data_IF_742146653706
#
_entry.id   IF_742146653706
#
_cell.length_a   1.000
_cell.length_b   1.000
_cell.length_c   1.000
_cell.angle_alpha   90.00
_cell.angle_beta   90.00
_cell.angle_gamma   90.00
#
_symmetry.space_group_name_H-M   'P 1'
#
loop_
_entity.id
_entity.type
_entity.pdbx_description
1 polymer ?
#
# COMPACT_ATOMS: atom_id res chain seq x y z
N UNK A 1 15.36 -13.21 -90.26
CA UNK A 1 15.06 -13.34 -88.98
C UNK A 1 13.76 -12.51 -88.61
N UNK A 2 12.83 -13.55 -88.45
CA UNK A 2 11.43 -13.16 -88.71
C UNK A 2 11.07 -12.16 -87.27
N UNK A 3 10.79 -11.60 -86.95
CA UNK A 3 10.26 -10.12 -86.22
C UNK A 3 9.30 -11.05 -85.27
N UNK A 4 9.80 -11.57 -84.38
CA UNK A 4 8.31 -11.88 -83.12
C UNK A 4 7.44 -10.40 -83.12
N UNK A 5 6.71 -9.63 -83.86
CA UNK A 5 5.83 -8.69 -83.44
C UNK A 5 4.68 -9.40 -82.17
N UNK A 6 5.62 -8.76 -81.08
CA UNK A 6 5.05 -8.86 -79.40
C UNK A 6 3.13 -7.99 -79.92
N UNK A 7 2.51 -8.70 -80.41
CA UNK A 7 0.78 -8.10 -80.88
C UNK A 7 0.34 -8.24 -79.55
N UNK A 8 1.06 -8.83 -78.14
CA UNK A 8 -0.01 -9.28 -77.10
C UNK A 8 -0.33 -7.93 -75.87
N UNK A 9 0.32 -7.01 -76.19
CA UNK A 9 0.79 -6.07 -74.96
C UNK A 9 0.10 -5.06 -75.20
N UNK A 10 -0.36 -4.47 -76.65
CA UNK A 10 -0.94 -3.01 -76.58
C UNK A 10 -2.68 -3.40 -76.69
N UNK A 11 -3.33 -4.18 -76.62
CA UNK A 11 -4.35 -4.40 -77.41
C UNK A 11 -5.54 -5.08 -75.73
N UNK A 12 -5.12 -5.45 -74.39
CA UNK A 12 -5.57 -6.16 -74.00
C UNK A 12 -6.48 -5.38 -72.62
N UNK A 13 -7.93 -5.43 -72.89
CA UNK A 13 -8.39 -4.79 -71.63
C UNK A 13 -8.26 -5.14 -70.74
N UNK A 14 -8.53 -3.96 -69.66
CA UNK A 14 -8.29 -3.54 -67.87
C UNK A 14 -8.91 -4.52 -67.50
N UNK A 15 -8.57 -5.24 -66.73
CA UNK A 15 -9.04 -6.38 -65.78
C UNK A 15 -9.83 -5.12 -64.95
N UNK A 16 -11.37 -5.58 -64.67
CA UNK A 16 -13.05 -5.24 -63.86
C UNK A 16 -12.30 -5.71 -62.74
N UNK A 17 -12.15 -6.91 -62.38
CA UNK A 17 -11.47 -7.63 -60.72
C UNK A 17 -10.45 -8.42 -61.14
N UNK A 18 -9.98 -8.89 -59.95
CA UNK A 18 -8.15 -9.64 -59.21
C UNK A 18 -8.69 -10.36 -58.28
N UNK A 19 -8.46 -11.46 -59.23
CA UNK A 19 -8.86 -12.95 -57.95
C UNK A 19 -7.32 -13.05 -57.23
N UNK A 20 -7.19 -13.96 -56.32
CA UNK A 20 -5.89 -14.09 -55.43
C UNK A 20 -4.92 -14.97 -56.46
N UNK A 21 -5.19 -16.27 -57.53
CA UNK A 21 -4.72 -16.88 -58.29
C UNK A 21 -4.57 -16.18 -60.11
N UNK A 22 -4.87 -14.73 -60.14
CA UNK A 22 -4.69 -14.19 -61.19
C UNK A 22 -3.06 -13.99 -61.11
N UNK A 23 -2.68 -14.26 -62.49
CA UNK A 23 -1.18 -14.26 -62.62
C UNK A 23 -0.43 -12.62 -63.53
N UNK A 24 0.33 -12.12 -62.91
CA UNK A 24 0.82 -10.75 -63.75
C UNK A 24 2.58 -11.95 -63.92
N UNK A 25 3.12 -10.91 -64.83
CA UNK A 25 4.28 -11.10 -65.57
C UNK A 25 5.05 -10.20 -64.42
N UNK A 26 6.67 -10.46 -64.11
CA UNK A 26 7.30 -9.84 -63.38
C UNK A 26 8.85 -10.74 -64.16
N UNK A 27 9.04 -9.06 -64.11
CA UNK A 27 11.06 -9.99 -64.73
C UNK A 27 11.80 -9.52 -63.54
N UNK A 28 12.32 -11.12 -63.13
CA UNK A 28 13.22 -11.37 -62.24
C UNK A 28 14.41 -11.86 -62.48
N UNK A 29 15.68 -11.01 -62.68
CA UNK A 29 17.16 -11.62 -62.49
C UNK A 29 16.86 -11.17 -64.51
N UNK A 30 16.33 -10.96 -65.03
CA UNK A 30 16.54 -10.92 -66.27
C UNK A 30 15.62 -12.12 -66.98
N UNK A 31 14.94 -12.74 -66.16
CA UNK A 31 13.72 -13.52 -67.00
C UNK A 31 12.46 -13.10 -66.29
N UNK A 32 11.55 -13.51 -67.44
CA UNK A 32 9.92 -13.49 -66.90
C UNK A 32 9.63 -14.60 -66.62
N UNK A 33 8.68 -13.96 -65.38
CA UNK A 33 8.20 -15.26 -64.82
C UNK A 33 6.73 -14.34 -64.35
N UNK A 34 5.33 -15.64 -64.23
CA UNK A 34 4.55 -15.26 -63.74
C UNK A 34 4.83 -14.92 -61.93
N UNK A 35 3.84 -14.49 -61.23
CA UNK A 35 3.21 -14.19 -60.03
C UNK A 35 2.23 -14.47 -59.79
N UNK A 36 1.42 -15.21 -58.57
CA UNK A 36 0.07 -13.94 -58.48
C UNK A 36 -0.25 -13.48 -57.69
N UNK A 37 -1.33 -13.17 -57.82
CA UNK A 37 -2.05 -11.58 -57.10
C UNK A 37 -1.28 -11.40 -55.71
N UNK A 38 -2.25 -13.05 -55.11
CA UNK A 38 -1.74 -13.36 -53.40
C UNK A 38 -0.18 -12.88 -53.17
N UNK A 39 0.71 -13.92 -54.56
CA UNK A 39 2.19 -13.63 -54.02
C UNK A 39 2.79 -12.24 -53.82
N UNK A 40 1.81 -10.87 -54.80
CA UNK A 40 2.37 -9.67 -54.84
C UNK A 40 1.82 -8.84 -53.49
N UNK A 41 0.77 -9.26 -53.59
CA UNK A 41 -0.14 -8.73 -51.76
C UNK A 41 0.38 -9.14 -50.70
N UNK A 42 1.19 -10.35 -50.65
CA UNK A 42 1.94 -10.75 -49.20
C UNK A 42 3.42 -9.58 -49.53
N UNK A 43 3.77 -9.57 -50.49
CA UNK A 43 5.31 -8.80 -50.17
C UNK A 43 4.88 -7.73 -50.23
N UNK A 44 3.61 -6.90 -50.23
CA UNK A 44 3.72 -5.40 -50.40
C UNK A 44 3.06 -5.36 -48.46
N UNK A 45 2.63 -6.62 -48.15
CA UNK A 45 1.72 -6.90 -46.26
C UNK A 45 3.60 -6.56 -46.07
N UNK A 46 4.55 -7.62 -46.27
CA UNK A 46 5.29 -7.79 -45.63
C UNK A 46 6.19 -6.57 -45.67
N UNK A 47 6.18 -5.73 -46.60
CA UNK A 47 6.81 -4.55 -46.47
C UNK A 47 6.90 -3.37 -45.68
N UNK A 48 4.90 -3.70 -45.74
CA UNK A 48 4.63 -2.05 -44.82
C UNK A 48 4.37 -2.60 -43.23
N UNK A 49 4.35 -3.93 -42.93
CA UNK A 49 3.85 -4.10 -41.51
C UNK A 49 5.09 -5.91 -41.26
N UNK A 50 6.21 -5.23 -41.45
CA UNK A 50 7.60 -6.16 -41.08
C UNK A 50 6.76 -6.77 -39.67
N UNK A 51 7.65 -7.98 -39.40
CA UNK A 51 8.03 -8.52 -38.07
C UNK A 51 8.01 -7.62 -36.78
N UNK A 52 8.06 -7.75 -36.11
CA UNK A 52 7.68 -7.32 -34.62
C UNK A 52 7.47 -5.96 -34.75
N UNK A 53 6.66 -5.10 -36.30
CA UNK A 53 5.81 -4.18 -36.21
C UNK A 53 4.21 -4.13 -35.45
N UNK A 54 3.98 -2.72 -34.84
CA UNK A 54 2.96 -2.79 -33.80
C UNK A 54 1.67 -2.13 -35.06
N UNK A 55 0.37 -2.41 -34.61
CA UNK A 55 -0.52 -1.50 -35.45
C UNK A 55 -1.65 -1.33 -34.75
N UNK A 56 -2.75 -0.64 -34.58
CA UNK A 56 -4.20 -0.53 -33.72
C UNK A 56 -5.16 -0.01 -34.45
N UNK A 57 -5.98 -1.07 -33.99
CA UNK A 57 -7.44 -0.57 -34.65
C UNK A 57 -8.55 -0.24 -33.68
N UNK A 58 -9.13 1.01 -34.76
CA UNK A 58 -10.59 1.88 -33.52
C UNK A 58 -11.97 0.99 -33.44
N UNK A 59 -11.08 -0.29 -33.28
CA UNK A 59 -12.33 -1.63 -33.83
C UNK A 59 -12.30 -3.19 -33.02
N UNK A 60 -13.00 -3.50 -33.29
CA UNK A 60 -12.60 -5.59 -33.01
C UNK A 60 -11.67 -5.81 -34.06
N UNK A 61 -11.18 -5.39 -35.13
CA UNK A 61 -10.67 -6.18 -36.23
C UNK A 61 -9.16 -6.69 -35.68
N UNK A 62 -9.10 -8.23 -36.26
CA UNK A 62 -7.98 -9.11 -36.22
C UNK A 62 -7.53 -8.78 -37.29
N UNK A 63 -6.17 -8.72 -37.44
CA UNK A 63 -5.46 -8.80 -38.42
C UNK A 63 -4.66 -9.55 -39.00
N UNK A 64 -5.47 -11.11 -38.22
CA UNK A 64 -5.08 -12.65 -38.75
C UNK A 64 -6.25 -13.17 -39.97
N UNK A 65 -6.99 -12.07 -39.84
CA UNK A 65 -8.30 -12.07 -40.10
C UNK A 65 -8.31 -10.99 -41.76
N UNK A 66 -8.25 -10.08 -41.61
CA UNK A 66 -7.25 -8.68 -42.63
C UNK A 66 -6.21 -9.37 -43.74
N UNK A 67 -5.21 -9.84 -42.89
CA UNK A 67 -3.83 -9.84 -43.68
C UNK A 67 -3.65 -11.69 -43.58
N UNK A 68 -3.94 -12.25 -44.19
CA UNK A 68 -3.54 -13.77 -44.66
C UNK A 68 -2.52 -13.97 -44.85
N UNK A 69 -2.04 -14.89 -44.09
CA UNK A 69 -0.45 -15.41 -44.19
C UNK A 69 0.45 -14.39 -43.56
N UNK A 70 -0.22 -13.80 -42.27
CA UNK A 70 0.55 -13.46 -41.40
C UNK A 70 0.28 -13.62 -40.06
N UNK A 71 0.79 -13.34 -39.09
CA UNK A 71 0.39 -13.87 -37.81
C UNK A 71 0.55 -12.68 -36.50
N UNK A 72 0.11 -12.22 -35.95
CA UNK A 72 -0.24 -10.91 -35.21
C UNK A 72 -0.74 -11.45 -33.59
N UNK A 73 -0.05 -11.46 -32.69
CA UNK A 73 -0.48 -10.88 -30.94
C UNK A 73 -0.77 -9.63 -30.46
N UNK A 74 -1.83 -9.80 -29.75
CA UNK A 74 -2.38 -9.05 -28.57
C UNK A 74 -1.32 -8.02 -27.88
N UNK A 75 -1.17 -6.86 -28.14
CA UNK A 75 -0.38 -6.15 -27.43
C UNK A 75 -0.93 -6.86 -26.03
N UNK A 76 0.18 -7.01 -24.78
CA UNK A 76 0.09 -7.43 -23.69
C UNK A 76 -0.43 -6.23 -22.78
N UNK A 77 -1.55 -6.45 -21.94
CA UNK A 77 -1.82 -5.24 -20.66
C UNK A 77 -2.97 -4.42 -21.44
N UNK A 78 -3.94 -5.16 -21.33
CA UNK A 78 -5.51 -4.82 -21.30
C UNK A 78 -5.46 -3.61 -20.44
N UNK A 79 -6.31 -2.03 -20.66
CA UNK A 79 -6.43 -1.30 -20.25
C UNK A 79 -5.05 -0.54 -19.72
N UNK A 80 -3.49 -0.84 -20.36
CA UNK A 80 -2.69 -0.01 -20.21
C UNK A 80 -2.51 0.66 -21.46
N UNK A 81 -1.55 2.17 -20.74
CA UNK A 81 -1.04 3.01 -21.81
C UNK A 81 0.05 2.57 -22.65
N UNK A 82 0.79 2.95 -24.25
CA UNK A 82 2.33 2.39 -24.23
C UNK A 82 2.78 3.29 -23.69
N UNK A 83 4.17 3.15 -23.87
CA UNK A 83 5.07 4.07 -22.90
C UNK A 83 6.20 3.61 -23.72
N UNK A 84 7.28 5.03 -24.20
CA UNK A 84 8.16 4.43 -25.07
C UNK A 84 9.68 3.74 -24.35
N UNK A 85 9.60 2.60 -25.00
CA UNK A 85 11.37 1.63 -24.76
C UNK A 85 12.21 2.83 -25.12
N UNK A 86 13.10 2.27 -23.95
CA UNK A 86 14.40 2.95 -23.63
C UNK A 86 15.09 2.37 -24.59
N UNK A 87 16.24 3.49 -25.30
CA UNK A 87 17.27 3.32 -26.45
C UNK A 87 18.00 2.08 -26.47
N UNK A 88 18.26 1.18 -25.71
CA UNK A 88 18.96 -0.49 -25.74
C UNK A 88 17.40 -1.34 -26.01
N UNK A 89 16.34 -1.28 -26.16
CA UNK A 89 15.27 -2.01 -26.31
C UNK A 89 15.16 -2.90 -25.55
N UNK A 90 15.55 -3.12 -24.18
CA UNK A 90 15.78 -3.61 -22.91
C UNK A 90 14.39 -3.97 -22.06
N UNK A 91 13.71 -3.01 -22.65
CA UNK A 91 12.37 -3.21 -21.95
C UNK A 91 11.21 -3.40 -22.43
N UNK A 92 11.40 -3.66 -24.20
CA UNK A 92 10.15 -3.66 -24.63
C UNK A 92 9.37 -4.52 -24.60
N UNK A 93 7.95 -4.27 -24.58
CA UNK A 93 6.94 -5.46 -24.61
C UNK A 93 6.94 -5.67 -22.74
N UNK A 94 8.01 -4.84 -21.83
CA UNK A 94 7.69 -4.63 -20.34
C UNK A 94 6.80 -4.21 -19.94
N UNK A 95 5.87 -4.78 -18.87
CA UNK A 95 4.73 -4.51 -18.12
C UNK A 95 5.14 -3.50 -16.89
N UNK A 96 4.17 -2.48 -16.69
CA UNK A 96 4.08 -2.12 -15.11
C UNK A 96 2.91 -1.37 -14.78
N UNK A 97 2.83 -0.70 -13.99
CA UNK A 97 1.66 0.42 -13.30
C UNK A 97 0.90 -0.13 -12.55
N UNK A 98 -0.35 0.34 -12.16
CA UNK A 98 -1.33 0.57 -11.56
C UNK A 98 -3.11 1.38 -11.49
N UNK A 99 -3.86 0.93 -11.99
CA UNK A 99 -4.82 1.87 -11.65
C UNK A 99 -5.18 2.19 -10.12
N UNK A 100 -4.70 1.69 -9.36
CA UNK A 100 -5.07 2.20 -7.92
C UNK A 100 -3.87 2.36 -7.54
N UNK A 101 -3.90 3.33 -6.19
CA UNK A 101 -2.99 3.13 -4.94
C UNK A 101 -3.38 3.32 -3.59
N UNK A 102 -3.12 2.88 -2.60
CA UNK A 102 -3.09 3.14 -1.31
C UNK A 102 -2.08 3.84 -0.78
N UNK A 103 -2.47 5.10 -0.11
CA UNK A 103 -1.83 6.09 0.69
C UNK A 103 -1.32 5.05 2.35
N UNK A 104 0.14 4.96 2.15
CA UNK A 104 1.08 4.27 3.72
C UNK A 104 1.27 5.63 4.57
N UNK A 105 1.87 5.46 5.72
CA UNK A 105 2.32 6.47 6.87
C UNK A 105 3.44 7.25 5.91
N UNK A 106 4.38 6.03 5.24
CA UNK A 106 5.91 5.83 4.38
C UNK A 106 5.68 7.23 3.97
N UNK A 107 4.41 7.62 3.18
CA UNK A 107 3.72 8.45 1.86
C UNK A 107 3.75 9.66 2.33
N UNK A 108 3.36 9.96 3.62
CA UNK A 108 3.23 11.13 4.14
C UNK A 108 4.33 11.95 4.79
N UNK A 109 4.18 13.55 4.35
CA UNK A 109 5.28 14.29 5.03
C UNK A 109 5.49 13.75 6.30
N UNK A 110 6.57 14.52 7.14
CA UNK A 110 6.41 13.82 8.67
C UNK A 110 5.71 15.10 9.04
N UNK A 111 5.00 15.25 9.74
CA UNK A 111 3.96 16.07 10.75
C UNK A 111 4.15 16.01 12.39
N UNK A 112 3.21 16.82 12.77
CA UNK A 112 3.58 16.66 14.50
C UNK A 112 1.74 16.74 14.93
N UNK A 113 1.51 16.56 15.90
CA UNK A 113 0.27 16.76 15.95
C UNK A 113 0.55 17.15 18.04
N UNK A 114 0.32 18.50 17.94
CA UNK A 114 0.91 18.91 19.28
C UNK A 114 -0.06 18.76 20.48
N UNK A 115 0.30 18.10 21.92
CA UNK A 115 -0.79 18.05 22.41
C UNK A 115 -0.63 17.93 24.00
N UNK A 116 -1.30 19.58 24.59
CA UNK A 116 -1.40 19.74 25.66
C UNK A 116 -2.16 19.84 26.73
N UNK A 117 -2.37 18.48 27.61
CA UNK A 117 -2.99 18.11 28.02
C UNK A 117 -3.06 18.35 29.82
N UNK A 118 -3.60 19.40 30.65
CA UNK A 118 -3.75 19.35 31.92
C UNK A 118 -5.07 19.36 32.80
N UNK A 119 -5.33 18.17 33.40
CA UNK A 119 -6.02 17.51 34.44
C UNK A 119 -6.26 19.61 35.27
N UNK A 120 -7.48 19.74 35.59
CA UNK A 120 -7.32 20.75 36.84
C UNK A 120 -6.70 20.47 38.10
N UNK A 121 -6.04 21.23 39.14
CA UNK A 121 -5.96 20.47 40.40
C UNK A 121 -7.29 20.32 41.61
N UNK A 122 -7.14 19.19 41.62
CA UNK A 122 -8.26 18.73 43.09
C UNK A 122 -7.75 18.98 44.25
N UNK A 123 -7.99 19.64 45.59
CA UNK A 123 -7.69 19.26 46.65
C UNK A 123 -9.02 18.35 47.20
N UNK A 124 -8.59 16.90 47.97
CA UNK A 124 -9.84 16.21 48.54
C UNK A 124 -9.12 16.80 50.19
N UNK A 125 -9.12 17.71 50.83
CA UNK A 125 -8.34 18.03 51.61
C UNK A 125 -7.77 17.11 52.74
N UNK A 126 -8.50 17.31 54.29
CA UNK A 126 -8.64 15.99 55.22
C UNK A 126 -9.39 15.33 54.96
N UNK A 127 -9.41 13.71 55.63
CA UNK A 127 -10.28 12.88 55.38
C UNK A 127 -9.70 11.98 57.39
N UNK A 128 -10.69 12.15 57.92
CA UNK A 128 -11.50 11.67 59.28
C UNK A 128 -11.67 10.34 59.36
N UNK A 129 -11.06 9.57 60.16
CA UNK A 129 -11.75 7.78 60.07
C UNK A 129 -13.03 7.99 61.10
N UNK A 130 -13.69 6.99 60.89
CA UNK A 130 -14.71 6.63 61.72
C UNK A 130 -14.16 6.21 63.19
N UNK A 131 -15.39 6.74 64.31
CA UNK A 131 -14.76 6.42 65.50
C UNK A 131 -14.76 4.78 66.04
N UNK A 132 -13.70 4.32 66.27
CA UNK A 132 -13.56 3.48 66.98
C UNK A 132 -12.54 3.20 68.11
N UNK A 133 -13.09 2.21 69.22
CA UNK A 133 -12.61 1.91 70.05
C UNK A 133 -11.54 0.47 70.20
N UNK A 134 -10.34 1.12 70.21
CA UNK A 134 -9.37 0.24 70.37
C UNK A 134 -8.21 0.15 71.54
N UNK A 135 -7.05 -0.90 71.85
CA UNK A 135 -6.90 -0.86 72.84
C UNK A 135 -5.27 -0.99 72.31
N UNK A 136 -4.61 -0.18 73.34
CA UNK A 136 -3.36 -0.36 73.11
C UNK A 136 -2.14 -0.82 74.53
N UNK A 137 -1.10 -1.74 74.32
CA UNK A 137 -0.79 -2.61 75.20
C UNK A 137 0.58 -2.12 75.49
N UNK A 138 0.95 -1.20 76.51
CA UNK A 138 1.48 -0.76 77.60
C UNK A 138 2.64 -1.46 77.78
N UNK A 139 3.92 -1.93 77.80
CA UNK A 139 4.48 -2.43 78.95
C UNK A 139 4.73 -1.66 80.12
N UNK A 140 4.49 -1.97 81.55
CA UNK A 140 4.69 -1.14 82.43
C UNK A 140 6.00 -1.71 82.84
N UNK A 141 6.85 -0.31 83.16
CA UNK A 141 8.47 -0.20 83.61
C UNK A 141 7.92 -0.18 85.06
N UNK A 142 8.07 -0.91 85.64
CA UNK A 142 8.13 -1.49 87.46
C UNK A 142 7.31 -0.93 88.58
N UNK A 143 6.20 -1.17 88.85
CA UNK A 143 6.30 -1.26 90.72
C UNK A 143 6.54 -1.75 91.28
N UNK A 144 7.92 -1.12 91.80
CA UNK A 144 8.79 -1.65 93.03
C UNK A 144 7.75 -1.95 93.72
N UNK A 145 7.51 -3.37 94.50
CA UNK A 145 7.19 -3.62 95.91
C UNK A 145 8.21 -3.71 97.02
N UNK A 146 8.36 -2.43 97.74
CA UNK A 146 9.00 -2.56 99.09
C UNK A 146 8.55 -1.36 99.84
N UNK A 147 8.26 -1.76 101.38
CA UNK A 147 8.08 -1.27 102.64
C UNK A 147 9.21 -0.32 102.57
N UNK A 148 8.77 0.93 103.17
CA UNK A 148 9.17 1.46 104.18
C UNK A 148 10.75 2.19 104.24
N UNK A 149 11.57 2.51 103.19
CA UNK A 149 12.71 2.30 103.56
C UNK A 149 13.27 3.48 102.42
N UNK A 150 13.53 5.02 102.43
CA UNK A 150 13.27 6.18 101.59
C UNK A 150 14.05 5.88 100.33
N UNK A 151 13.82 5.24 99.02
CA UNK A 151 13.98 5.38 97.78
C UNK A 151 14.96 6.73 97.45
N UNK A 152 15.79 7.18 96.93
CA UNK A 152 16.63 8.06 96.49
C UNK A 152 16.98 7.54 95.11
N UNK A 153 15.76 8.35 94.32
CA UNK A 153 16.37 9.39 93.11
C UNK A 153 16.29 8.22 91.97
N UNK A 154 16.81 7.28 91.63
CA UNK A 154 16.94 6.58 90.38
C UNK A 154 17.42 5.13 90.44
N UNK A 155 16.39 4.26 89.82
CA UNK A 155 16.88 2.60 90.18
C UNK A 155 15.70 1.95 88.48
N UNK A 156 16.34 2.49 87.58
CA UNK A 156 16.16 1.83 86.36
C UNK A 156 15.98 0.50 85.96
N UNK A 157 16.16 -0.42 87.25
CA UNK A 157 16.60 -2.16 86.76
C UNK A 157 15.36 -2.57 87.45
N UNK A 158 14.12 -2.75 86.83
CA UNK A 158 13.28 -4.28 87.00
C UNK A 158 12.84 -4.25 86.18
N UNK A 159 12.85 -5.54 85.48
CA UNK A 159 11.82 -6.34 84.61
C UNK A 159 11.18 -6.71 84.61
N UNK A 160 9.71 -5.96 84.23
CA UNK A 160 8.36 -6.24 84.56
C UNK A 160 7.81 -7.03 83.52
N UNK A 161 6.82 -7.95 82.86
CA UNK A 161 6.31 -8.32 81.84
C UNK A 161 5.18 -8.26 82.30
N UNK A 162 4.68 -7.48 83.13
CA UNK A 162 3.39 -6.54 82.96
C UNK A 162 2.75 -5.95 82.05
N UNK A 163 1.65 -6.39 81.21
CA UNK A 163 1.27 -4.31 80.59
C UNK A 163 -0.11 -4.66 80.79
N UNK A 164 -0.75 -3.52 80.75
CA UNK A 164 -1.93 -2.64 81.09
C UNK A 164 -2.77 -2.70 79.71
N UNK A 165 -3.69 -3.02 79.38
CA UNK A 165 -3.87 -2.60 77.63
C UNK A 165 -4.65 -1.66 78.42
N UNK A 166 -4.52 -0.02 77.96
CA UNK A 166 -5.11 1.31 77.97
C UNK A 166 -5.87 1.02 77.08
N UNK A 167 -7.20 1.79 76.98
CA UNK A 167 -8.15 2.12 76.49
C UNK A 167 -8.32 3.74 76.39
N UNK A 168 -8.40 4.53 75.50
CA UNK A 168 -8.72 6.19 75.73
C UNK A 168 -10.08 5.78 74.71
N UNK A 169 -11.37 6.68 75.25
CA UNK A 169 -12.45 7.23 74.67
C UNK A 169 -12.09 6.98 72.61
N UNK A 170 -13.47 7.00 72.48
CA UNK A 170 -13.35 6.76 70.87
C UNK A 170 -12.73 7.83 70.60
N UNK A 171 -11.89 7.80 69.10
CA UNK A 171 -11.31 8.88 68.78
C UNK A 171 -10.60 8.64 67.14
N UNK A 172 -10.46 9.44 66.70
CA UNK A 172 -10.42 9.23 64.68
C UNK A 172 -9.02 10.07 64.67
N UNK A 173 -8.51 9.06 63.54
CA UNK A 173 -7.34 9.82 62.41
C UNK A 173 -7.84 10.58 61.83
N UNK A 174 -6.86 11.38 61.78
CA UNK A 174 -6.76 12.19 60.35
C UNK A 174 -5.99 12.34 59.41
N UNK A 175 -6.23 12.16 57.99
CA UNK A 175 -4.97 12.55 56.79
C UNK A 175 -4.86 13.34 55.94
N UNK A 176 -4.22 14.32 55.49
CA UNK A 176 -4.07 15.32 55.10
C UNK A 176 -3.71 14.66 53.66
N UNK A 177 -4.13 14.83 52.26
CA UNK A 177 -4.41 13.82 51.40
C UNK A 177 -3.64 15.00 50.60
N UNK A 178 -4.50 16.64 50.84
CA UNK A 178 -4.03 17.75 50.06
C UNK A 178 -4.37 17.45 48.48
N UNK A 179 -3.98 18.49 47.73
CA UNK A 179 -4.04 18.76 46.21
C UNK A 179 -2.99 17.94 45.63
N UNK A 180 -3.48 17.59 44.15
CA UNK A 180 -2.69 16.79 43.75
C UNK A 180 -3.18 16.92 42.01
N UNK A 181 -1.83 16.27 40.99
CA UNK A 181 -2.63 16.31 39.53
C UNK A 181 -2.43 14.94 39.07
N UNK A 182 -3.14 14.52 38.22
CA UNK A 182 -3.13 13.41 37.68
C UNK A 182 -2.68 13.31 35.92
N UNK A 183 -1.44 12.25 35.54
CA UNK A 183 -1.04 12.74 34.34
C UNK A 183 -2.38 11.69 33.34
N UNK A 184 -2.73 12.51 32.20
CA UNK A 184 -3.45 12.46 31.35
C UNK A 184 -3.06 11.39 30.05
N UNK A 185 -3.18 10.51 29.87
CA UNK A 185 -2.68 9.45 28.74
C UNK A 185 -3.87 9.33 27.85
N UNK A 186 -3.81 9.53 26.16
CA UNK A 186 -4.57 9.02 25.70
C UNK A 186 -4.01 9.21 24.09
N UNK A 187 -4.88 8.22 23.49
CA UNK A 187 -4.72 8.02 21.52
C UNK A 187 -5.55 9.51 20.96
N UNK A 188 -4.61 9.86 20.19
CA UNK A 188 -6.10 10.31 18.88
C UNK A 188 -6.27 9.66 18.06
N UNK A 189 -6.25 8.26 18.02
CA UNK A 189 -6.54 7.78 16.94
C UNK A 189 -6.13 6.77 15.95
N UNK A 190 -6.50 6.35 14.84
CA UNK A 190 -5.89 6.25 13.25
C UNK A 190 -6.47 7.48 12.71
N UNK A 191 -5.54 7.80 11.63
CA UNK A 191 -6.14 8.38 10.91
C UNK A 191 -6.03 7.89 9.68
N UNK A 192 -7.13 7.98 8.39
CA UNK A 192 -7.09 7.38 7.15
C UNK A 192 -7.79 6.27 6.71
N UNK A 193 -8.44 5.94 6.17
CA UNK A 193 -9.22 4.68 5.86
C UNK A 193 -8.65 3.60 5.31
N UNK A 194 -7.43 3.54 4.65
CA UNK A 194 -6.05 2.61 3.99
C UNK A 194 -6.92 2.59 2.77
N UNK A 195 -7.81 3.06 2.19
CA UNK A 195 -8.77 3.01 0.89
C UNK A 195 -8.05 3.31 -0.30
N UNK A 196 -8.04 2.59 -1.20
CA UNK A 196 -7.36 2.79 -2.60
C UNK A 196 -8.28 3.91 -3.28
N UNK A 197 -7.03 4.89 -3.99
CA UNK A 197 -8.36 5.68 -4.79
C UNK A 197 -7.50 5.32 -6.19
N UNK A 198 -8.09 5.44 -7.13
CA UNK A 198 -8.07 5.77 -8.65
C UNK A 198 -6.90 6.60 -9.14
N UNK A 199 -5.96 6.13 -9.91
CA UNK A 199 -4.77 7.09 -10.26
C UNK A 199 -5.21 6.89 -12.03
N UNK A 200 -6.02 6.61 -12.22
CA UNK A 200 -6.20 5.93 -14.00
C UNK A 200 -6.45 7.48 -14.66
N UNK A 201 -5.51 8.12 -15.44
CA UNK A 201 -5.67 8.68 -16.08
C UNK A 201 -7.11 8.68 -17.32
N UNK A 202 -7.98 9.82 -17.65
CA UNK A 202 -8.68 9.81 -19.40
C UNK A 202 -7.56 8.80 -20.06
N UNK A 203 -8.80 8.28 -20.59
CA UNK A 203 -8.14 7.18 -22.17
C UNK A 203 -9.01 7.02 -23.13
N UNK A 204 -8.31 7.08 -24.37
CA UNK A 204 -9.35 6.03 -25.52
C UNK A 204 -8.80 4.63 -25.61
N UNK A 205 -9.51 3.59 -25.72
CA UNK A 205 -8.63 2.27 -25.93
C UNK A 205 -8.78 1.83 -27.27
N UNK A 206 -7.68 1.53 -27.93
CA UNK A 206 -7.65 0.62 -29.51
C UNK A 206 -7.25 -0.43 -28.88
N UNK A 207 -7.30 -1.07 -30.09
CA UNK A 207 -7.13 -2.85 -30.66
C UNK A 207 -5.67 -2.80 -31.06
N UNK A 208 -4.85 -3.05 -29.65
CA UNK A 208 -3.19 -2.97 -30.69
C UNK A 208 -2.80 -4.36 -30.49
N UNK A 209 -2.03 -4.52 -31.62
CA UNK A 209 -1.62 -5.99 -32.04
C UNK A 209 0.10 -5.29 -32.59
N UNK A 210 0.80 -6.56 -32.55
CA UNK A 210 2.20 -6.83 -32.65
C UNK A 210 2.30 -8.07 -33.65
N UNK A 211 3.07 -7.78 -35.05
CA UNK A 211 3.24 -9.72 -35.86
C UNK A 211 4.51 -9.75 -35.32
N UNK A 212 3.81 -10.77 -35.17
CA UNK A 212 5.10 -12.25 -34.83
C UNK A 212 5.51 -13.09 -35.99
N UNK A 213 5.02 -13.86 -36.58
CA UNK A 213 5.02 -14.11 -38.64
C UNK A 213 4.97 -13.27 -39.69
#
# INVERSE_FOLDING_TARGET
MADILLKYLTDLPAASLVEADDLLHVNQSGNDRSMTVSVLIKAIIDSVYPVNSAHFFADTTNPNATWPGTTWARIPGAGKTVRLANSTGSDVLQQGGSDTATLAATNMPQHSHPVDIKASQFDHGTKTTSQDNHFHTVPLKSIGKWTGGSQDGSSDDISSSLSTNTSTYQHTHSVAIGAHVHDVKGDTGSAGSGSEFTITNQYVKLAGWYRTA
#
